data_IF_318296218220
#
_entry.id   IF_318296218220
#
_cell.length_a   1.000
_cell.length_b   1.000
_cell.length_c   1.000
_cell.angle_alpha   90.00
_cell.angle_beta   90.00
_cell.angle_gamma   90.00
#
_symmetry.space_group_name_H-M   'P 1'
#
loop_
_entity.id
_entity.type
_entity.pdbx_description
1 polymer ?
#
# COMPACT_ATOMS: atom_id res chain seq x y z
N UNK A 1 -28.10 41.99 5.17
CA UNK A 1 -26.87 41.68 4.75
C UNK A 1 -25.53 41.10 5.31
N UNK A 2 -25.78 41.28 6.73
CA UNK A 2 -25.41 40.71 7.51
C UNK A 2 -24.92 39.00 7.79
N UNK A 3 -26.29 38.40 7.27
CA UNK A 3 -26.21 36.88 7.44
C UNK A 3 -25.57 35.84 6.60
N UNK A 4 -25.97 36.78 5.71
CA UNK A 4 -24.91 36.30 4.50
C UNK A 4 -23.86 35.56 4.41
N UNK A 5 -22.95 36.88 4.69
CA UNK A 5 -21.66 36.38 4.95
C UNK A 5 -21.46 35.78 5.94
N UNK A 6 -22.37 35.31 6.99
CA UNK A 6 -21.88 34.65 8.17
C UNK A 6 -22.15 33.27 7.28
N UNK A 7 -22.97 32.65 6.38
CA UNK A 7 -22.74 31.44 5.98
C UNK A 7 -21.73 31.03 4.91
N UNK A 8 -21.42 32.39 4.10
CA UNK A 8 -20.25 31.73 3.39
C UNK A 8 -18.95 31.66 4.42
N UNK A 9 -18.87 32.36 5.27
CA UNK A 9 -17.78 32.02 6.07
C UNK A 9 -17.54 30.62 6.77
N UNK A 10 -18.36 30.27 7.36
CA UNK A 10 -18.93 28.81 7.82
C UNK A 10 -18.39 27.92 6.74
N UNK A 11 -18.79 28.00 5.37
CA UNK A 11 -18.82 26.97 4.28
C UNK A 11 -16.80 27.31 3.70
N UNK A 12 -16.59 28.13 3.82
CA UNK A 12 -15.29 28.25 3.66
C UNK A 12 -14.45 27.48 4.60
N UNK A 13 -14.88 27.52 5.78
CA UNK A 13 -13.72 26.79 6.90
C UNK A 13 -14.23 25.43 6.86
N UNK A 14 -15.41 24.50 6.34
CA UNK A 14 -15.58 23.47 6.20
C UNK A 14 -14.69 22.94 4.91
N UNK A 15 -13.76 23.28 4.57
CA UNK A 15 -13.10 23.08 3.07
C UNK A 15 -11.68 22.47 4.12
N UNK A 16 -12.05 22.73 5.39
CA UNK A 16 -10.86 21.81 6.28
C UNK A 16 -11.05 20.14 6.66
N UNK A 17 -10.85 19.60 5.09
CA UNK A 17 -10.95 18.24 4.97
C UNK A 17 -9.50 17.68 4.97
N UNK A 18 -8.59 18.11 5.91
CA UNK A 18 -7.56 17.59 6.15
C UNK A 18 -6.58 16.45 5.21
N UNK A 19 -6.62 17.13 4.03
CA UNK A 19 -4.90 16.59 3.17
C UNK A 19 -5.02 17.78 1.83
N UNK A 20 -3.95 18.09 1.95
CA UNK A 20 -3.26 19.27 1.30
C UNK A 20 -2.33 18.75 0.19
N UNK A 21 -2.19 17.53 0.05
CA UNK A 21 -1.02 17.01 -0.52
C UNK A 21 -1.70 16.82 -2.18
N UNK A 22 -0.49 15.82 -2.87
CA UNK A 22 -1.34 15.10 -4.57
C UNK A 22 -2.05 14.03 -4.14
N UNK A 23 -2.74 13.64 -4.64
CA UNK A 23 -4.25 12.49 -4.58
C UNK A 23 -3.88 12.01 -5.74
N UNK A 24 -4.11 10.74 -6.55
CA UNK A 24 -5.11 10.10 -7.53
C UNK A 24 -6.25 10.51 -7.70
N UNK A 25 -7.01 10.13 -8.85
CA UNK A 25 -8.43 10.21 -9.02
C UNK A 25 -9.27 9.82 -8.28
N UNK A 26 -8.84 8.41 -7.67
CA UNK A 26 -9.59 7.72 -6.77
C UNK A 26 -8.80 8.42 -4.90
N UNK A 27 -8.36 9.45 -5.11
CA UNK A 27 -8.30 9.76 -3.74
C UNK A 27 -7.27 9.67 -2.69
N UNK A 28 -6.26 8.56 -3.20
CA UNK A 28 -5.16 7.66 -2.49
C UNK A 28 -3.63 8.32 -2.75
N UNK A 29 -3.09 8.85 -1.73
CA UNK A 29 -2.23 10.26 -1.66
C UNK A 29 -1.27 9.72 -2.41
N UNK A 30 -0.46 10.89 -3.26
CA UNK A 30 0.80 11.00 -3.69
C UNK A 30 2.15 11.55 -2.77
N UNK A 31 3.21 11.32 -2.52
CA UNK A 31 4.16 11.90 -2.48
C UNK A 31 5.74 11.40 -2.72
N UNK A 32 6.10 12.19 -3.64
CA UNK A 32 7.21 11.65 -4.22
C UNK A 32 8.37 11.20 -4.08
N UNK A 33 9.37 10.39 -3.46
CA UNK A 33 10.69 10.35 -3.40
C UNK A 33 11.59 10.67 -4.76
N UNK A 34 12.90 11.33 -4.62
CA UNK A 34 13.54 11.44 -5.50
C UNK A 34 14.52 9.58 -4.96
N UNK A 35 14.54 9.55 -6.13
CA UNK A 35 15.41 8.03 -6.56
C UNK A 35 17.30 8.48 -5.74
N UNK A 36 17.57 9.32 -5.86
CA UNK A 36 18.84 9.49 -5.27
C UNK A 36 18.68 9.68 -3.77
N UNK A 37 17.50 9.98 -2.97
CA UNK A 37 17.35 9.23 -1.75
C UNK A 37 16.87 8.24 -1.36
N UNK A 38 16.18 7.70 -2.10
CA UNK A 38 15.72 6.37 -2.09
C UNK A 38 17.15 5.31 -1.97
N UNK A 39 18.16 5.68 -3.02
CA UNK A 39 19.43 5.30 -3.25
C UNK A 39 20.28 4.86 -2.15
N UNK A 40 20.11 5.84 -1.43
CA UNK A 40 20.78 6.28 -0.23
C UNK A 40 20.54 6.02 1.12
N UNK A 41 19.14 4.85 1.58
CA UNK A 41 18.76 4.36 2.05
C UNK A 41 19.20 2.94 1.86
N UNK A 42 19.72 2.20 0.10
CA UNK A 42 19.91 0.98 0.36
C UNK A 42 19.56 0.69 -1.23
N UNK A 43 19.66 -0.98 -1.99
CA UNK A 43 19.79 -1.40 -2.84
C UNK A 43 18.60 -0.96 -3.64
N UNK A 44 18.32 -1.23 -4.72
CA UNK A 44 16.63 -1.67 -5.34
C UNK A 44 16.79 -3.01 -6.06
N UNK A 45 17.64 -3.39 -6.16
CA UNK A 45 18.08 -4.53 -7.04
C UNK A 45 17.74 -5.99 -6.09
N UNK A 46 17.23 -7.09 -6.65
CA UNK A 46 17.40 -8.84 -5.45
C UNK A 46 15.87 -8.48 -5.38
N UNK A 47 15.38 -7.46 -5.51
CA UNK A 47 13.36 -7.92 -5.49
C UNK A 47 12.52 -8.24 -6.92
N UNK A 48 12.20 -9.28 -6.60
CA UNK A 48 11.59 -10.19 -7.79
C UNK A 48 10.24 -9.07 -8.44
N UNK A 49 10.47 -7.91 -9.82
CA UNK A 49 9.57 -7.47 -10.18
C UNK A 49 8.56 -7.76 -10.73
N UNK A 50 8.96 -8.94 -11.50
CA UNK A 50 8.08 -9.28 -12.30
C UNK A 50 6.81 -10.44 -12.29
N UNK A 51 6.56 -10.60 -10.53
CA UNK A 51 5.56 -11.37 -10.01
C UNK A 51 4.84 -10.29 -9.17
N UNK A 52 3.67 -11.00 -9.20
CA UNK A 52 2.94 -10.56 -7.81
C UNK A 52 3.13 -11.16 -6.59
N UNK A 53 2.26 -10.40 -5.23
CA UNK A 53 2.23 -11.04 -4.23
C UNK A 53 0.95 -10.36 -3.61
N UNK A 54 0.20 -11.64 -3.41
CA UNK A 54 -1.52 -11.88 -2.98
C UNK A 54 -1.20 -12.00 -1.49
N UNK A 55 -2.19 -11.21 -0.93
CA UNK A 55 -2.18 -10.89 0.52
C UNK A 55 -2.75 -12.58 0.68
N UNK A 56 -2.39 -13.24 1.90
CA UNK A 56 -3.36 -14.76 2.39
C UNK A 56 -3.63 -14.55 3.37
N UNK A 57 -2.63 -14.02 4.24
CA UNK A 57 -3.08 -14.45 5.99
C UNK A 57 -3.07 -12.96 6.57
N UNK A 58 -3.34 -12.47 7.78
CA UNK A 58 -3.21 -12.02 8.71
C UNK A 58 -2.76 -12.49 10.33
N UNK A 59 -1.65 -12.40 10.58
CA UNK A 59 -1.19 -13.05 11.59
C UNK A 59 -0.97 -12.17 12.65
N UNK A 60 -1.54 -12.49 13.81
CA UNK A 60 -1.07 -11.73 15.28
C UNK A 60 -0.27 -12.51 15.81
N UNK A 61 0.26 -11.80 17.02
CA UNK A 61 1.05 -12.44 18.48
C UNK A 61 0.02 -12.27 19.76
N UNK A 62 -0.80 -13.23 20.07
CA UNK A 62 -0.91 -12.62 21.42
C UNK A 62 -0.35 -13.98 22.40
N UNK A 63 0.63 -13.10 23.59
CA UNK A 63 1.25 -13.96 23.84
C UNK A 63 2.71 -14.73 22.97
N UNK A 64 2.72 -16.03 23.39
CA UNK A 64 3.85 -17.03 22.41
C UNK A 64 3.33 -18.08 21.18
N UNK A 65 1.27 -17.47 21.04
CA UNK A 65 0.78 -18.22 19.96
C UNK A 65 0.33 -17.13 18.87
N UNK A 66 0.80 -17.75 17.49
CA UNK A 66 0.35 -17.51 16.35
C UNK A 66 -1.04 -17.13 16.21
N UNK A 67 -1.71 -16.57 15.83
CA UNK A 67 -3.75 -16.48 15.80
C UNK A 67 -3.42 -15.97 14.20
N UNK A 68 -3.90 -17.03 13.39
CA UNK A 68 -4.64 -16.25 11.97
C UNK A 68 -5.88 -15.76 12.21
N UNK A 69 -5.32 -14.01 11.98
CA UNK A 69 -7.06 -13.11 12.13
C UNK A 69 -7.91 -12.79 10.88
N UNK A 70 -7.21 -14.00 9.86
CA UNK A 70 -7.68 -13.44 8.53
C UNK A 70 -7.31 -14.75 7.50
N UNK A 71 -7.93 -15.24 6.75
CA UNK A 71 -7.57 -16.01 5.98
C UNK A 71 -8.83 -15.53 4.66
N UNK A 72 -7.89 -15.57 3.48
CA UNK A 72 -7.89 -14.55 2.19
C UNK A 72 -7.59 -12.98 2.52
N UNK A 73 -6.49 -12.39 1.74
CA UNK A 73 -6.23 -11.27 2.16
C UNK A 73 -6.98 -10.56 1.14
N UNK A 74 -6.81 -8.79 1.76
CA UNK A 74 -8.00 -8.04 0.87
C UNK A 74 -6.68 -7.10 0.27
N UNK A 75 -5.33 -7.78 -0.33
CA UNK A 75 -5.05 -6.49 -1.06
C UNK A 75 -3.81 -7.61 -1.77
N UNK A 76 -3.65 -7.08 -2.89
CA UNK A 76 -2.04 -7.07 -3.23
C UNK A 76 -0.94 -6.71 -3.70
N UNK A 77 0.64 -7.01 -3.73
CA UNK A 77 1.62 -6.01 -4.19
C UNK A 77 2.21 -6.60 -5.39
N UNK A 78 2.74 -5.09 -5.95
CA UNK A 78 3.50 -5.55 -7.62
C UNK A 78 4.75 -4.25 -7.21
N UNK A 79 6.19 -4.99 -7.08
CA UNK A 79 7.12 -4.39 -6.88
C UNK A 79 7.55 -3.78 -8.55
N UNK A 80 8.06 -2.83 -8.89
CA UNK A 80 9.12 -2.33 -9.95
C UNK A 80 9.99 -1.92 -10.09
N UNK A 81 10.98 -2.46 -11.20
CA UNK A 81 12.01 -2.12 -11.17
C UNK A 81 12.64 -0.80 -10.96
N UNK A 82 12.04 0.49 -11.22
CA UNK A 82 11.39 1.75 -10.81
C UNK A 82 12.42 1.72 -8.74
N UNK A 83 12.66 0.70 -8.20
CA UNK A 83 12.56 0.70 -6.68
C UNK A 83 10.85 1.62 -6.22
N UNK A 84 9.48 1.53 -6.81
CA UNK A 84 8.32 1.61 -6.35
C UNK A 84 7.62 0.61 -6.04
N UNK A 85 6.47 0.54 -5.25
CA UNK A 85 6.00 -0.48 -4.90
C UNK A 85 4.27 0.09 -5.19
N UNK A 86 3.32 -0.85 -5.75
CA UNK A 86 1.87 -0.64 -5.58
C UNK A 86 1.13 -1.73 -4.38
N UNK A 87 0.10 -0.93 -3.45
CA UNK A 87 -0.55 -2.17 -3.01
C UNK A 87 -1.85 -1.53 -3.19
N UNK A 88 -2.43 -2.75 -4.00
CA UNK A 88 -3.99 -2.58 -4.86
C UNK A 88 -4.93 -3.45 -3.41
N UNK A 89 -6.29 -2.71 -3.16
CA UNK A 89 -6.97 -2.99 -2.16
C UNK A 89 -7.86 -4.07 -3.42
N UNK A 90 -8.09 -5.21 -2.86
CA UNK A 90 -8.97 -6.28 -3.38
C UNK A 90 -10.07 -5.94 -2.55
N UNK A 91 -10.88 -5.21 -3.06
CA UNK A 91 -12.13 -5.15 -3.12
C UNK A 91 -13.31 -5.29 -3.37
N UNK A 92 -14.41 -5.91 -2.99
CA UNK A 92 -15.55 -5.83 -3.93
C UNK A 92 -16.70 -4.12 -4.14
N UNK A 93 -16.49 -3.66 -5.33
CA UNK A 93 -16.99 -2.31 -5.40
C UNK A 93 -18.72 -2.40 -4.48
N UNK A 94 -20.01 -2.87 -4.30
CA UNK A 94 -20.64 -2.81 -3.74
C UNK A 94 -20.28 -2.86 -1.86
N UNK A 95 -19.49 -4.09 -1.14
CA UNK A 95 -19.64 -3.70 0.64
C UNK A 95 -17.90 -3.73 0.72
N UNK A 96 -17.38 -2.68 1.37
CA UNK A 96 -15.59 -2.30 1.60
C UNK A 96 -15.43 -3.63 2.47
N UNK A 97 -16.02 -4.54 2.87
CA UNK A 97 -15.65 -5.85 4.10
C UNK A 97 -15.84 -7.44 3.43
N UNK A 98 -16.07 -7.22 2.30
CA UNK A 98 -16.47 -8.94 1.37
C UNK A 98 -15.40 -8.97 0.83
N UNK A 99 -14.99 -10.78 1.12
CA UNK A 99 -13.63 -11.28 0.69
C UNK A 99 -14.26 -11.86 -0.46
N UNK A 100 -13.07 -12.28 -1.43
CA UNK A 100 -13.39 -13.22 -2.64
C UNK A 100 -12.73 -14.25 -2.76
N UNK A 101 -13.18 -15.37 -2.36
CA UNK A 101 -12.46 -16.50 -2.20
C UNK A 101 -12.52 -16.68 -4.31
N UNK A 102 -11.47 -17.20 -4.82
CA UNK A 102 -11.20 -17.50 -5.90
C UNK A 102 -10.90 -15.93 -6.69
N UNK A 103 -10.83 -15.02 -6.35
CA UNK A 103 -10.30 -14.06 -7.10
C UNK A 103 -10.02 -13.94 -8.63
N UNK A 104 -10.66 -13.04 -9.43
CA UNK A 104 -9.40 -13.78 -11.14
C UNK A 104 -9.47 -12.45 -11.52
N UNK A 105 -8.01 -12.39 -11.40
CA UNK A 105 -7.34 -10.80 -11.94
C UNK A 105 -7.88 -10.34 -13.28
N UNK A 106 -7.95 -9.43 -13.56
CA UNK A 106 -8.62 -8.35 -14.61
C UNK A 106 -7.72 -6.99 -14.72
N UNK A 107 -7.12 -6.59 -16.32
CA UNK A 107 -6.23 -6.01 -16.26
C UNK A 107 -6.78 -4.59 -15.68
N UNK A 108 -7.61 -4.24 -15.33
CA UNK A 108 -8.32 -2.94 -14.60
C UNK A 108 -7.99 -2.87 -13.14
N UNK A 109 -7.56 -3.99 -12.39
CA UNK A 109 -7.32 -4.13 -11.00
C UNK A 109 -5.62 -3.62 -11.12
N UNK A 110 -5.06 -3.76 -11.92
CA UNK A 110 -3.52 -2.95 -11.72
C UNK A 110 -3.46 -1.30 -12.06
N UNK A 111 -4.73 -0.75 -12.45
CA UNK A 111 -4.74 0.42 -13.01
C UNK A 111 -3.98 1.62 -11.41
N UNK A 112 -2.55 2.13 -11.55
CA UNK A 112 -1.52 2.90 -10.66
C UNK A 112 -2.57 3.74 -9.97
N UNK A 113 -3.63 4.50 -10.56
CA UNK A 113 -5.00 5.38 -9.71
C UNK A 113 -5.89 4.58 -8.93
N UNK A 114 -5.77 3.30 -8.42
CA UNK A 114 -6.46 2.49 -7.80
C UNK A 114 -5.98 2.10 -6.75
N UNK A 115 -4.42 2.51 -6.65
CA UNK A 115 -3.39 1.50 -5.82
C UNK A 115 -2.89 2.76 -5.04
N UNK A 116 -2.55 2.25 -3.79
CA UNK A 116 -1.65 2.97 -2.50
C UNK A 116 -0.30 2.62 -3.50
N UNK A 117 0.14 3.75 -3.25
CA UNK A 117 1.72 4.00 -4.14
C UNK A 117 2.86 3.90 -2.62
N UNK A 118 3.69 3.56 -2.66
CA UNK A 118 5.05 3.59 -2.04
C UNK A 118 6.58 3.38 -2.75
N UNK A 119 7.34 3.50 -1.99
CA UNK A 119 8.68 2.91 -2.08
C UNK A 119 9.33 1.57 -1.62
N UNK A 120 10.39 0.69 -2.08
CA UNK A 120 10.97 -0.09 -1.67
C UNK A 120 12.68 0.16 -1.87
N UNK A 121 13.44 -0.50 -0.55
CA UNK A 121 14.54 -0.79 -0.75
C UNK A 121 15.57 -1.92 -0.17
N UNK A 122 16.46 -2.96 -0.39
CA UNK A 122 17.33 -3.93 0.29
C UNK A 122 18.19 -3.03 1.21
N UNK A 123 17.77 -3.39 2.38
CA UNK A 123 18.94 -3.47 3.75
C UNK A 123 19.47 -4.04 4.23
N UNK A 124 20.83 -4.42 4.49
CA UNK A 124 20.92 -5.47 5.51
C UNK A 124 19.75 -6.94 4.94
N UNK A 125 20.49 -7.27 3.81
CA UNK A 125 19.27 -8.17 3.74
C UNK A 125 17.70 -8.46 3.65
N UNK A 126 17.18 -7.98 4.18
CA UNK A 126 15.75 -6.97 3.95
C UNK A 126 14.76 -5.84 3.33
N UNK A 127 14.03 -6.47 2.85
CA UNK A 127 12.77 -5.49 1.84
C UNK A 127 12.43 -4.24 3.24
N UNK A 128 12.74 -3.40 2.70
CA UNK A 128 12.09 -2.13 3.80
C UNK A 128 11.13 -1.41 2.66
N UNK A 129 9.77 -1.59 2.79
CA UNK A 129 9.02 -0.68 2.23
C UNK A 129 8.79 0.58 2.93
N UNK A 130 8.57 1.88 2.45
CA UNK A 130 7.83 3.30 2.14
C UNK A 130 6.42 3.50 2.02
N UNK A 131 5.37 3.00 2.51
CA UNK A 131 4.10 2.95 2.21
C UNK A 131 3.82 3.94 2.31
N UNK A 132 3.18 4.98 0.80
CA UNK A 132 2.97 6.36 1.11
C UNK A 132 1.08 6.46 1.90
N UNK A 133 0.57 6.44 2.83
CA UNK A 133 -0.12 6.89 3.87
C UNK A 133 -0.92 8.05 4.29
N UNK A 134 -2.40 8.25 4.25
CA UNK A 134 -2.69 9.48 4.90
C UNK A 134 -2.12 8.92 6.88
N UNK A 135 -1.80 10.16 7.22
CA UNK A 135 -1.47 10.36 8.70
C UNK A 135 -1.88 11.83 8.99
N UNK A 136 -2.73 11.87 9.47
CA UNK A 136 -3.15 13.26 10.21
C UNK A 136 -4.33 13.68 8.96
N UNK A 137 -3.06 15.01 8.42
CA UNK A 137 -3.66 15.65 7.24
C UNK A 137 -2.91 16.10 6.40
N UNK A 138 -1.47 14.67 6.05
CA UNK A 138 -0.56 14.87 5.32
C UNK A 138 -0.30 13.45 4.83
N UNK A 139 0.25 13.19 3.70
CA UNK A 139 1.26 12.21 3.12
C UNK A 139 2.33 12.01 4.30
N UNK A 140 2.08 10.62 4.44
CA UNK A 140 3.51 9.72 4.67
C UNK A 140 4.64 8.37 4.93
N UNK A 141 5.32 8.71 4.89
CA UNK A 141 5.92 7.49 4.29
C UNK A 141 5.90 6.40 5.83
N UNK A 142 4.94 5.52 5.68
CA UNK A 142 5.21 4.59 6.72
C UNK A 142 6.55 3.32 6.59
N UNK A 143 7.23 2.81 7.27
CA UNK A 143 8.07 2.29 7.10
C UNK A 143 7.72 0.99 7.93
N UNK A 144 7.68 -0.27 6.75
CA UNK A 144 7.50 -1.58 6.54
C UNK A 144 8.73 -2.13 6.84
N UNK A 145 9.06 -3.33 7.80
CA UNK A 145 10.22 -4.84 7.41
C UNK A 145 9.55 -5.43 6.47
N UNK A 146 10.13 -6.23 5.69
CA UNK A 146 9.83 -7.30 4.92
C UNK A 146 10.68 -8.36 4.98
N UNK A 147 10.07 -9.48 5.54
CA UNK A 147 11.12 -10.92 5.64
C UNK A 147 10.67 -11.87 4.40
N UNK A 148 11.75 -12.14 3.42
CA UNK A 148 11.29 -13.18 2.71
C UNK A 148 11.43 -14.41 3.26
N UNK A 149 10.66 -15.79 2.74
CA UNK A 149 10.83 -16.97 2.77
C UNK A 149 10.44 -17.45 1.68
N UNK A 150 11.70 -18.30 0.53
CA UNK A 150 10.73 -18.69 -0.82
C UNK A 150 9.69 -17.44 -1.47
N UNK A 151 8.42 -18.34 -1.42
CA UNK A 151 7.75 -17.54 -2.42
C UNK A 151 6.65 -16.53 -1.62
N UNK A 152 6.95 -16.43 0.07
CA UNK A 152 6.09 -15.62 0.75
C UNK A 152 7.34 -14.91 1.39
N UNK A 153 6.22 -13.25 1.07
CA UNK A 153 6.82 -11.98 2.09
C UNK A 153 5.77 -11.85 3.22
N UNK A 154 6.78 -11.76 4.43
CA UNK A 154 6.44 -10.97 6.00
C UNK A 154 6.25 -9.69 5.64
N UNK A 155 5.17 -9.24 5.86
CA UNK A 155 5.09 -7.47 5.99
C UNK A 155 5.29 -7.23 7.31
N UNK A 156 6.30 -6.23 8.21
CA UNK A 156 5.42 -5.91 8.97
C UNK A 156 5.99 -4.61 9.42
N UNK A 157 4.49 -4.13 9.65
CA UNK A 157 4.41 -1.99 9.45
C UNK A 157 5.09 -2.27 10.69
N UNK A 158 6.03 -1.03 11.11
CA UNK A 158 6.38 -0.41 12.44
C UNK A 158 5.43 0.12 12.98
N UNK A 159 5.10 0.43 13.87
CA UNK A 159 3.99 0.98 15.32
C UNK A 159 3.75 2.26 14.71
N UNK A 160 2.44 2.18 14.53
CA UNK A 160 2.24 3.90 15.01
C UNK A 160 1.38 3.84 15.98
N UNK A 161 1.68 4.11 17.30
CA UNK A 161 1.05 4.19 18.85
C UNK A 161 1.34 2.60 19.21
N UNK A 162 0.17 2.44 20.06
CA UNK A 162 0.04 1.18 20.66
C UNK A 162 -0.02 -0.56 20.14
N UNK A 163 -1.03 0.06 18.79
CA UNK A 163 -1.75 -1.34 18.47
C UNK A 163 -0.59 -2.17 17.59
N UNK A 164 -0.47 -3.21 17.67
CA UNK A 164 -0.01 -4.27 16.96
C UNK A 164 -0.64 -4.23 15.87
N UNK A 165 -0.51 -3.64 14.25
CA UNK A 165 -1.03 -4.24 13.16
C UNK A 165 -1.17 -5.32 12.28
N UNK A 166 -0.48 -6.37 13.67
CA UNK A 166 -0.56 -8.10 12.85
C UNK A 166 0.89 -8.18 11.74
N UNK A 167 1.19 -9.37 11.54
CA UNK A 167 2.01 -9.53 10.15
C UNK A 167 1.07 -9.97 9.05
N UNK A 168 1.06 -9.28 8.11
CA UNK A 168 0.59 -9.38 6.76
C UNK A 168 1.28 -10.25 6.18
N UNK A 169 0.48 -11.78 5.39
CA UNK A 169 1.54 -12.39 4.65
C UNK A 169 1.03 -12.82 3.43
N UNK A 170 1.88 -11.98 2.46
CA UNK A 170 1.90 -12.36 0.68
C UNK A 170 2.57 -13.45 0.18
N UNK A 171 2.20 -14.06 -0.65
CA UNK A 171 2.58 -14.95 -1.54
C UNK A 171 2.21 -15.06 -3.12
N UNK A 172 3.85 -15.56 -3.19
CA UNK A 172 3.48 -14.85 -4.79
C UNK A 172 2.64 -15.98 -5.60
N UNK A 173 2.23 -15.00 -6.79
CA UNK A 173 1.11 -15.66 -7.21
C UNK A 173 1.83 -15.74 -9.17
N UNK A 174 1.20 -16.50 -9.47
CA UNK A 174 1.60 -17.49 -11.21
C UNK A 174 0.53 -16.19 -12.04
N UNK A 175 0.75 -15.28 -12.38
CA UNK A 175 -0.15 -14.56 -12.97
C UNK A 175 0.46 -13.94 -14.36
N UNK A 176 0.08 -14.26 -15.40
CA UNK A 176 0.58 -14.08 -16.81
C UNK A 176 1.64 -12.46 -17.11
N UNK A 177 2.76 -12.94 -18.15
CA UNK A 177 3.53 -11.56 -17.51
C UNK A 177 2.90 -10.38 -18.83
N UNK A 178 2.25 -10.40 -19.44
CA UNK A 178 1.36 -9.58 -20.33
C UNK A 178 0.24 -8.88 -19.74
N UNK A 179 -0.32 -9.29 -18.45
CA UNK A 179 -1.07 -8.65 -17.78
C UNK A 179 -0.20 -7.65 -16.59
N UNK A 180 0.44 -7.73 -16.84
CA UNK A 180 1.77 -6.99 -15.78
C UNK A 180 2.74 -5.61 -16.75
N UNK A 181 2.17 -6.02 -18.07
CA UNK A 181 3.05 -5.11 -18.74
C UNK A 181 2.27 -3.61 -19.16
N UNK A 182 3.23 -2.62 -19.17
CA UNK A 182 2.61 -1.09 -19.37
C UNK A 182 1.84 -0.58 -18.63
N UNK A 183 1.84 -1.21 -16.77
CA UNK A 183 1.54 -0.50 -16.25
C UNK A 183 2.50 0.30 -15.23
N UNK A 184 3.10 1.02 -15.17
CA UNK A 184 4.00 1.92 -14.42
C UNK A 184 2.99 2.80 -13.77
N UNK A 185 3.83 3.05 -12.25
CA UNK A 185 3.45 3.83 -11.40
C UNK A 185 3.29 5.24 -11.87
N UNK A 186 1.69 5.98 -11.76
CA UNK A 186 1.41 7.25 -11.85
C UNK A 186 1.52 8.49 -10.96
N UNK A 187 2.95 8.70 -10.36
CA UNK A 187 3.49 9.18 -10.01
C UNK A 187 3.58 10.56 -10.64
#
# INVERSE_FOLDING_TARGET
MVRVFSCILIVALLQSCCYRGLKSSYGFPRKDISKKVLLKQGSIDGVDTKHLYVEKYILTNIGKKINVLKENGSSFLKFYPSGKVSSFPLVNTTEYNELIPNYQFKKSDFDPRKSFMGYYYLKEGAINMLGVHFAECNARNIPSKITVKGDTLFVRSRKYGQQNLGTKVYVKSDIPVGFLEGWEPDW
#
